data_IF_486029352806
#
_entry.id   IF_486029352806
#
_cell.length_a   1.000
_cell.length_b   1.000
_cell.length_c   1.000
_cell.angle_alpha   90.00
_cell.angle_beta   90.00
_cell.angle_gamma   90.00
#
_symmetry.space_group_name_H-M   'P 1'
#
loop_
_entity.id
_entity.type
_entity.pdbx_description
1 polymer ?
#
# COMPACT_ATOMS: atom_id res chain seq x y z
N UNK A 1 0.95 -5.29 23.78
CA UNK A 1 1.61 -4.04 22.81
C UNK A 1 1.64 -2.17 23.63
N UNK A 2 2.63 -2.09 23.63
CA UNK A 2 2.92 -0.78 23.98
C UNK A 2 3.43 0.19 22.86
N UNK A 3 2.17 0.63 22.13
CA UNK A 3 1.90 1.42 21.08
C UNK A 3 1.94 2.82 21.06
N UNK A 4 2.40 3.51 22.49
CA UNK A 4 2.79 4.90 22.58
C UNK A 4 4.55 5.04 22.97
N UNK A 5 5.01 3.60 23.56
CA UNK A 5 6.48 3.65 23.66
C UNK A 5 6.81 3.08 22.19
N UNK A 6 6.12 2.56 21.54
CA UNK A 6 6.82 2.22 19.56
C UNK A 6 6.92 3.19 18.90
N UNK A 7 5.59 4.23 19.02
CA UNK A 7 5.59 5.61 18.59
C UNK A 7 6.52 6.80 19.09
N UNK A 8 6.94 6.72 20.08
CA UNK A 8 8.00 7.60 20.60
C UNK A 8 9.19 7.06 20.12
N UNK A 9 9.88 5.59 19.91
CA UNK A 9 10.86 5.35 19.08
C UNK A 9 10.98 5.47 17.99
N UNK A 10 9.76 5.34 16.98
CA UNK A 10 9.22 5.94 15.85
C UNK A 10 9.70 7.43 15.32
N UNK A 11 9.12 8.50 16.19
CA UNK A 11 9.48 9.62 16.03
C UNK A 11 11.02 10.20 16.10
N UNK A 12 11.60 9.77 17.04
CA UNK A 12 12.99 9.39 17.19
C UNK A 12 13.99 8.87 15.80
N UNK A 13 13.58 8.07 15.41
CA UNK A 13 14.01 7.55 14.07
C UNK A 13 13.76 8.31 13.15
N UNK A 14 12.65 8.66 12.92
CA UNK A 14 12.22 9.12 11.82
C UNK A 14 12.49 10.55 11.53
N UNK A 15 12.81 11.46 12.55
CA UNK A 15 12.89 12.85 12.38
C UNK A 15 14.64 12.74 12.33
N UNK A 16 15.39 11.81 12.71
CA UNK A 16 16.87 11.61 12.38
C UNK A 16 17.01 11.46 11.22
N UNK A 17 16.10 10.14 10.58
CA UNK A 17 16.30 10.16 9.47
C UNK A 17 15.84 11.02 7.97
N UNK A 18 14.47 12.12 8.92
CA UNK A 18 14.36 13.00 7.91
C UNK A 18 15.61 14.45 7.95
N UNK A 19 16.13 14.46 8.60
CA UNK A 19 17.70 15.29 9.03
C UNK A 19 18.64 14.63 7.95
N UNK A 20 18.81 13.66 7.89
CA UNK A 20 19.90 12.88 7.13
C UNK A 20 19.67 12.80 5.46
N UNK A 21 18.26 12.32 5.74
CA UNK A 21 17.59 12.14 4.22
C UNK A 21 17.34 13.68 3.27
N UNK A 22 16.85 14.61 3.94
CA UNK A 22 17.24 15.69 3.30
C UNK A 22 15.95 15.46 2.03
N UNK A 23 16.54 16.10 1.35
CA UNK A 23 15.58 15.74 -0.40
C UNK A 23 15.33 14.71 -1.27
N UNK A 24 16.33 13.73 -0.46
CA UNK A 24 16.19 12.54 -1.15
C UNK A 24 15.08 11.83 -1.07
N UNK A 25 14.76 11.10 -2.22
CA UNK A 25 13.53 10.16 -2.15
C UNK A 25 13.77 8.67 -2.03
N UNK A 26 13.68 7.72 -1.11
CA UNK A 26 14.39 6.48 -0.17
C UNK A 26 13.34 5.43 -1.16
N UNK A 27 14.18 4.34 -0.92
CA UNK A 27 13.13 2.96 -1.68
C UNK A 27 13.73 1.93 -0.71
N UNK A 28 15.04 1.47 -1.23
CA UNK A 28 15.81 0.08 -0.35
C UNK A 28 17.21 0.76 0.38
N UNK A 29 17.36 0.67 1.69
CA UNK A 29 18.23 1.05 2.16
C UNK A 29 19.19 -0.24 2.35
N UNK A 30 20.12 -0.27 1.58
CA UNK A 30 21.75 -0.89 1.43
C UNK A 30 22.77 -0.97 2.45
N UNK A 31 23.00 -1.70 3.18
CA UNK A 31 24.11 -1.29 4.17
C UNK A 31 23.91 0.19 5.41
N UNK A 32 22.38 0.45 5.13
CA UNK A 32 21.48 0.95 6.44
C UNK A 32 21.70 2.29 6.21
N UNK A 33 21.55 2.28 4.86
CA UNK A 33 21.51 3.86 3.78
C UNK A 33 20.40 3.78 2.76
N UNK A 34 19.75 4.64 2.44
CA UNK A 34 18.74 4.68 1.25
C UNK A 34 19.83 5.22 0.33
N UNK A 35 19.16 4.60 -0.65
CA UNK A 35 19.40 5.26 -2.43
C UNK A 35 18.34 6.36 -2.52
N UNK A 36 18.57 7.25 -3.57
CA UNK A 36 17.71 8.39 -3.68
C UNK A 36 17.21 8.00 -5.23
N UNK A 37 15.92 7.81 -5.61
CA UNK A 37 15.22 7.94 -6.42
C UNK A 37 14.64 8.89 -7.69
N UNK A 38 15.14 9.64 -7.20
CA UNK A 38 15.08 11.24 -8.07
C UNK A 38 15.90 10.82 -9.12
N UNK A 39 17.24 10.67 -9.09
CA UNK A 39 18.03 10.21 -10.47
C UNK A 39 17.56 8.68 -10.58
N UNK A 40 17.11 7.82 -10.44
CA UNK A 40 16.92 6.93 -10.66
C UNK A 40 15.73 6.48 -11.45
N UNK A 41 14.72 6.68 -10.75
CA UNK A 41 13.14 6.72 -11.43
C UNK A 41 12.00 7.56 -10.41
N UNK A 42 11.84 8.69 -11.13
CA UNK A 42 11.44 9.59 -9.75
C UNK A 42 9.58 8.99 -10.36
N UNK A 43 9.40 8.34 -11.22
CA UNK A 43 8.10 7.73 -11.55
C UNK A 43 7.49 6.43 -10.32
N UNK A 44 8.67 5.71 -9.86
CA UNK A 44 8.72 4.44 -8.66
C UNK A 44 7.60 4.34 -8.57
N UNK A 45 7.04 3.98 -8.37
CA UNK A 45 5.51 3.33 -7.44
C UNK A 45 5.53 3.88 -5.50
N UNK A 46 7.08 3.59 -5.16
CA UNK A 46 7.18 3.72 -3.60
C UNK A 46 7.07 4.77 -3.36
N UNK A 47 7.75 5.60 -4.05
CA UNK A 47 8.41 7.34 -4.34
C UNK A 47 7.22 8.15 -3.34
N UNK A 48 6.30 7.81 -3.26
CA UNK A 48 4.68 8.33 -2.40
C UNK A 48 4.91 8.15 -0.83
N UNK A 49 5.54 6.64 -0.54
CA UNK A 49 5.75 6.63 0.84
C UNK A 49 6.37 7.30 1.82
N UNK A 50 7.44 7.91 1.19
CA UNK A 50 8.24 8.59 2.00
C UNK A 50 7.08 10.14 2.78
N UNK A 51 6.68 10.84 1.34
CA UNK A 51 5.77 11.75 2.29
C UNK A 51 5.07 11.59 2.66
N UNK A 52 4.38 10.12 2.44
CA UNK A 52 3.49 9.61 3.15
C UNK A 52 3.62 9.82 4.61
N UNK A 53 4.73 9.11 5.30
CA UNK A 53 5.59 9.06 6.75
C UNK A 53 5.28 10.30 7.17
N UNK A 54 5.94 11.27 6.36
CA UNK A 54 6.38 12.73 6.88
C UNK A 54 5.14 13.64 7.45
N UNK A 55 4.11 13.24 6.69
CA UNK A 55 2.29 13.66 6.64
C UNK A 55 1.91 13.32 8.01
N UNK A 56 2.25 11.87 7.91
CA UNK A 56 1.20 11.47 9.23
C UNK A 56 1.96 11.93 10.49
N UNK A 57 3.71 12.02 10.74
CA UNK A 57 4.07 12.90 11.41
C UNK A 57 3.90 14.32 11.75
N UNK A 58 4.09 14.74 10.76
CA UNK A 58 3.27 16.51 11.04
C UNK A 58 2.39 16.71 11.32
N UNK A 59 0.92 15.76 11.27
CA UNK A 59 -0.07 15.75 12.22
C UNK A 59 -0.37 15.46 13.12
N UNK A 60 1.03 14.11 13.54
CA UNK A 60 0.78 13.96 15.09
C UNK A 60 1.38 14.81 15.78
N UNK A 61 2.85 15.64 15.51
CA UNK A 61 3.65 16.54 15.89
C UNK A 61 3.27 17.65 15.55
N UNK A 62 2.94 18.22 14.70
CA UNK A 62 2.81 19.71 14.02
C UNK A 62 4.34 20.51 14.01
N UNK A 63 5.59 19.36 13.78
CA UNK A 63 6.45 20.00 13.29
C UNK A 63 6.91 20.27 11.80
N UNK A 64 6.84 21.53 11.17
CA UNK A 64 6.79 22.09 10.22
C UNK A 64 8.26 21.26 9.23
N UNK A 65 9.07 20.75 9.69
CA UNK A 65 10.04 20.28 9.08
C UNK A 65 9.22 19.42 8.20
N UNK A 66 8.60 18.06 8.71
CA UNK A 66 8.24 17.24 7.71
C UNK A 66 6.89 17.61 6.98
N UNK A 67 6.60 19.00 6.91
CA UNK A 67 5.59 19.60 6.14
C UNK A 67 6.21 19.88 5.09
N UNK A 68 7.58 20.88 5.42
CA UNK A 68 8.51 21.14 4.15
C UNK A 68 8.82 19.83 3.46
N UNK A 69 9.42 18.94 3.70
CA UNK A 69 9.63 17.97 3.20
C UNK A 69 9.27 17.15 2.55
N UNK A 70 8.13 16.86 2.89
CA UNK A 70 7.00 16.08 2.07
C UNK A 70 6.45 16.79 0.76
N UNK A 71 6.35 18.49 1.19
CA UNK A 71 6.08 19.71 -0.23
C UNK A 71 6.88 19.86 -1.46
N UNK A 72 8.24 19.34 -0.80
CA UNK A 72 9.39 19.41 -1.73
C UNK A 72 8.92 18.08 -2.73
N UNK A 73 9.03 16.54 -2.13
CA UNK A 73 8.78 16.02 -2.99
C UNK A 73 7.77 15.69 -3.83
N UNK A 74 6.53 16.19 -3.31
CA UNK A 74 5.43 16.72 -4.32
C UNK A 74 5.74 17.86 -5.38
N UNK A 75 6.69 18.88 -5.41
CA UNK A 75 6.82 19.55 -6.10
C UNK A 75 7.93 18.53 -7.68
N UNK A 76 8.46 17.87 -6.89
CA UNK A 76 9.65 16.87 -7.98
C UNK A 76 8.56 16.41 -9.05
N UNK A 77 7.39 16.03 -8.40
CA UNK A 77 6.05 15.25 -8.81
C UNK A 77 5.61 15.81 -10.26
N UNK A 78 6.05 17.34 -10.20
CA UNK A 78 5.16 17.96 -11.54
C UNK A 78 6.03 17.50 -12.68
N UNK A 79 7.08 17.34 -12.29
CA UNK A 79 7.96 16.45 -13.73
C UNK A 79 7.53 15.44 -14.31
N UNK A 80 6.37 14.04 -13.69
CA UNK A 80 6.39 12.80 -14.06
C UNK A 80 4.83 12.94 -14.23
N UNK A 81 4.09 14.31 -13.81
CA UNK A 81 2.61 14.55 -14.46
C UNK A 81 3.36 15.31 -16.03
N UNK A 82 4.02 15.83 -16.28
CA UNK A 82 4.09 16.66 -17.52
C UNK A 82 4.93 15.64 -18.45
N UNK A 83 5.22 14.43 -18.15
CA UNK A 83 5.44 13.24 -18.60
C UNK A 83 4.71 12.08 -18.52
N UNK A 84 3.61 12.06 -17.89
CA UNK A 84 2.03 11.19 -17.61
C UNK A 84 2.50 9.99 -18.26
N UNK A 85 3.06 9.52 -19.64
CA UNK A 85 3.35 8.37 -20.49
C UNK A 85 3.76 7.44 -19.37
N UNK A 86 5.49 7.85 -18.75
CA UNK A 86 5.48 6.67 -17.79
C UNK A 86 4.61 6.45 -16.69
N UNK A 87 3.75 7.28 -16.19
CA UNK A 87 2.74 6.38 -15.07
C UNK A 87 1.93 5.01 -16.05
N UNK A 88 2.18 5.05 -14.43
CA UNK A 88 0.65 3.40 -14.25
C UNK A 88 -0.22 3.13 -13.48
N UNK A 89 -0.74 2.25 -13.26
CA UNK A 89 -1.63 2.14 -12.06
C UNK A 89 -1.42 2.68 -10.97
N UNK A 90 0.19 2.64 -10.84
CA UNK A 90 0.58 2.93 -9.04
C UNK A 90 0.44 4.66 -8.84
N UNK A 91 -0.42 5.41 -9.54
CA UNK A 91 -0.18 7.09 -9.58
C UNK A 91 -1.15 6.97 -8.07
N UNK A 92 -2.03 6.02 -7.33
CA UNK A 92 -2.45 6.23 -6.47
C UNK A 92 -1.71 6.11 -5.33
N UNK A 93 -0.18 5.39 -5.32
CA UNK A 93 0.54 5.26 -4.37
C UNK A 93 1.16 6.97 -3.82
N UNK A 94 1.36 7.45 -5.12
CA UNK A 94 2.35 8.52 -5.56
C UNK A 94 1.23 9.92 -5.05
N UNK A 95 0.32 10.09 -5.42
CA UNK A 95 -0.50 11.17 -5.77
C UNK A 95 -1.37 11.43 -3.86
N UNK A 96 -1.85 10.09 -3.11
CA UNK A 96 -2.87 9.78 -2.31
C UNK A 96 -1.59 10.25 -0.99
N UNK A 97 -0.41 10.18 -1.03
CA UNK A 97 0.78 10.08 -0.03
C UNK A 97 1.12 11.32 -0.31
N UNK A 98 1.31 12.46 -1.31
CA UNK A 98 1.68 13.49 -1.77
C UNK A 98 0.27 14.80 -1.83
N UNK A 99 0.11 14.90 -3.20
CA UNK A 99 -1.06 15.62 -3.48
C UNK A 99 -2.15 16.04 -2.86
N UNK A 100 -2.99 14.29 -2.47
CA UNK A 100 -3.99 14.79 -1.65
C UNK A 100 -3.90 14.78 -0.18
N UNK A 101 -3.02 14.52 0.43
CA UNK A 101 -2.53 14.77 1.69
C UNK A 101 -2.18 15.14 2.03
N UNK A 102 -1.48 16.28 0.97
CA UNK A 102 -1.32 17.88 1.10
C UNK A 102 -2.48 18.62 1.27
N UNK A 103 -2.97 18.77 0.17
CA UNK A 103 -4.68 18.88 -0.01
C UNK A 103 -5.56 18.97 1.23
N UNK A 104 -5.76 17.75 1.65
CA UNK A 104 -6.33 17.93 2.93
C UNK A 104 -5.85 17.78 4.29
N UNK A 105 -4.39 18.46 4.51
CA UNK A 105 -4.15 18.88 5.36
C UNK A 105 -4.20 20.37 6.02
N UNK A 106 -3.84 20.72 4.73
CA UNK A 106 -3.33 22.19 4.71
C UNK A 106 -4.28 22.95 3.40
N UNK A 107 -5.13 22.43 2.68
CA UNK A 107 -6.23 23.45 1.56
C UNK A 107 -5.59 23.83 0.34
N UNK A 108 -4.01 23.08 0.63
CA UNK A 108 -3.38 24.14 -1.20
C UNK A 108 -4.43 23.11 -2.11
N UNK A 109 -4.22 24.42 -3.00
CA UNK A 109 -5.49 24.22 -4.10
C UNK A 109 -4.37 23.98 -5.52
N UNK A 110 -2.65 23.63 -5.58
CA UNK A 110 -2.09 23.25 -6.43
C UNK A 110 -2.00 21.79 -6.13
N UNK A 111 -1.65 20.96 -4.80
CA UNK A 111 -1.64 19.85 -4.45
C UNK A 111 -3.66 19.26 -5.28
N UNK A 112 -4.31 19.99 -4.30
CA UNK A 112 -6.06 19.45 -4.90
C UNK A 112 -6.04 19.23 -6.71
N UNK A 113 -4.87 19.88 -7.52
CA UNK A 113 -5.11 20.32 -8.76
C UNK A 113 -3.98 18.74 -9.35
N UNK A 114 -2.71 18.80 -8.71
CA UNK A 114 -2.33 17.49 -9.19
C UNK A 114 -2.64 16.15 -8.38
N UNK A 115 -3.62 16.16 -7.44
CA UNK A 115 -4.05 14.79 -7.54
C UNK A 115 -5.55 14.45 -8.20
N UNK A 116 -6.12 15.89 -8.92
CA UNK A 116 -7.29 15.37 -10.12
C UNK A 116 -6.89 14.72 -10.90
N UNK A 117 -5.46 15.74 -11.37
CA UNK A 117 -4.66 15.34 -12.81
C UNK A 117 -4.13 13.74 -12.52
N UNK A 118 -3.53 13.52 -11.51
CA UNK A 118 -3.05 12.02 -11.48
C UNK A 118 -4.49 10.91 -11.14
N UNK A 119 -5.67 11.41 -10.50
CA UNK A 119 -7.09 10.60 -10.74
C UNK A 119 -7.45 10.40 -12.30
N UNK A 120 -7.32 11.56 -13.11
CA UNK A 120 -7.88 11.48 -14.64
C UNK A 120 -6.63 10.71 -15.26
N UNK A 121 -5.41 10.34 -15.02
CA UNK A 121 -4.21 9.17 -15.94
C UNK A 121 -4.75 8.07 -15.17
N UNK A 122 -5.23 7.81 -13.77
CA UNK A 122 -5.93 6.53 -13.69
C UNK A 122 -7.51 6.37 -13.93
N UNK A 123 -8.05 6.98 -14.53
CA UNK A 123 -9.30 6.59 -14.87
C UNK A 123 -8.88 6.28 -16.46
N UNK A 124 -8.08 6.64 -16.81
CA UNK A 124 -7.69 6.97 -18.47
C UNK A 124 -7.49 5.44 -18.57
N UNK A 125 -7.12 4.59 -17.60
CA UNK A 125 -6.61 3.02 -17.93
C UNK A 125 -7.55 2.43 -17.49
N UNK A 126 -8.52 2.68 -17.63
CA UNK A 126 -9.76 1.63 -17.42
C UNK A 126 -10.24 1.26 -19.01
N UNK A 127 -10.14 -0.13 -19.16
CA UNK A 127 -10.72 -1.19 -20.03
C UNK A 127 -11.90 -1.42 -19.81
N UNK A 128 -13.21 -1.10 -20.52
CA UNK A 128 -14.43 -1.05 -20.56
C UNK A 128 -14.65 -2.54 -20.84
N UNK A 129 -14.17 -3.39 -21.84
CA UNK A 129 -14.71 -4.51 -22.22
C UNK A 129 -14.58 -5.60 -20.77
N UNK A 130 -12.96 -5.23 -20.08
CA UNK A 130 -13.14 -6.50 -19.00
C UNK A 130 -13.07 -5.37 -17.61
N UNK A 131 -13.57 -4.32 -17.64
CA UNK A 131 -13.95 -3.99 -16.03
C UNK A 131 -12.71 -3.62 -15.26
N UNK A 132 -11.78 -3.64 -15.58
CA UNK A 132 -10.46 -3.03 -15.24
C UNK A 132 -9.73 -2.02 -15.61
N UNK A 133 -8.80 -1.67 -14.51
CA UNK A 133 -7.72 -0.83 -14.52
C UNK A 133 -6.64 -1.37 -15.02
N UNK A 134 -6.01 -1.23 -16.15
CA UNK A 134 -4.81 -1.38 -16.84
C UNK A 134 -3.96 -1.07 -15.85
N UNK A 135 -2.68 -2.43 -15.42
CA UNK A 135 -2.01 -2.46 -14.99
C UNK A 135 -0.34 -1.57 -14.88
N UNK A 136 0.80 -2.10 -16.16
CA UNK A 136 1.61 -1.80 -16.40
C UNK A 136 1.41 -1.17 -17.98
N UNK A 137 2.09 -0.65 -18.86
CA UNK A 137 2.45 0.07 -19.62
C UNK A 137 3.40 -0.91 -21.07
N UNK A 138 3.49 -0.73 -21.94
CA UNK A 138 4.13 -1.04 -23.16
C UNK A 138 2.92 -2.54 -23.55
N UNK A 139 3.31 -3.48 -23.83
CA UNK A 139 2.52 -4.38 -23.78
C UNK A 139 1.74 -5.25 -23.39
N UNK A 140 1.43 -4.70 -21.70
CA UNK A 140 0.71 -5.45 -20.84
C UNK A 140 -0.86 -4.61 -21.07
N UNK A 141 -1.37 -4.83 -22.09
CA UNK A 141 -2.81 -4.01 -22.32
C UNK A 141 -3.76 -4.96 -21.35
N UNK A 142 -3.91 -5.73 -21.46
CA UNK A 142 -4.91 -7.21 -20.56
C UNK A 142 -4.31 -7.30 -19.48
N UNK A 143 -3.67 -6.56 -18.80
CA UNK A 143 -2.97 -7.09 -17.37
C UNK A 143 -3.81 -6.36 -16.22
N UNK A 144 -4.01 -7.00 -15.27
CA UNK A 144 -4.56 -6.49 -13.59
C UNK A 144 -4.08 -6.64 -12.96
N UNK A 145 -3.64 -6.40 -11.94
CA UNK A 145 -3.10 -6.04 -10.86
C UNK A 145 -3.42 -6.32 -9.21
N UNK A 146 -3.95 -7.22 -8.64
CA UNK A 146 -3.99 -7.20 -6.84
C UNK A 146 -3.66 -5.26 -6.16
N UNK A 147 -2.75 -5.29 -6.60
CA UNK A 147 -1.97 -3.77 -6.00
C UNK A 147 -2.88 -2.49 -6.39
N UNK A 148 -3.84 -2.66 -7.68
CA UNK A 148 -4.30 -1.43 -8.15
C UNK A 148 -5.84 -1.25 -7.43
N UNK A 149 -6.22 -2.18 -6.05
CA UNK A 149 -7.00 -1.90 -5.17
C UNK A 149 -6.78 -0.95 -3.99
N UNK A 150 -5.08 -0.54 -4.15
CA UNK A 150 -4.63 0.24 -2.89
C UNK A 150 -4.24 1.60 -3.82
N UNK A 151 -4.92 1.27 -5.33
CA UNK A 151 -4.74 2.99 -5.90
C UNK A 151 -6.11 3.33 -6.12
N UNK A 152 -7.10 2.55 -6.43
CA UNK A 152 -8.28 3.24 -6.75
C UNK A 152 -8.59 3.99 -5.50
N UNK A 153 -8.79 4.28 -4.01
CA UNK A 153 -8.99 5.34 -3.13
C UNK A 153 -9.10 6.65 -3.50
N UNK A 154 -7.58 6.75 -4.80
CA UNK A 154 -7.78 8.36 -5.50
C UNK A 154 -9.00 8.72 -6.20
N UNK A 155 -9.50 7.69 -7.07
CA UNK A 155 -10.71 7.98 -7.59
C UNK A 155 -11.97 8.13 -6.62
N UNK A 156 -11.67 7.40 -5.76
CA UNK A 156 -13.40 7.87 -4.74
C UNK A 156 -12.85 9.38 -4.12
N UNK A 157 -11.86 9.63 -4.15
CA UNK A 157 -11.20 10.95 -3.54
C UNK A 157 -11.94 11.99 -4.44
N UNK A 158 -11.09 12.16 -5.90
CA UNK A 158 -11.47 12.39 -7.01
C UNK A 158 -13.42 12.87 -7.09
N UNK A 159 -13.43 11.47 -7.28
CA UNK A 159 -15.29 11.57 -7.33
C UNK A 159 -16.02 12.59 -6.29
N UNK A 160 -15.86 12.36 -5.42
CA UNK A 160 -16.05 13.40 -3.76
C UNK A 160 -16.03 14.95 -4.20
N UNK A 161 -14.69 15.21 -4.64
CA UNK A 161 -14.10 16.65 -5.10
C UNK A 161 -14.90 17.43 -6.41
N UNK A 162 -15.23 16.29 -7.22
CA UNK A 162 -15.56 16.51 -8.25
C UNK A 162 -17.06 17.09 -8.39
N UNK A 163 -17.63 16.03 -7.54
CA UNK A 163 -18.99 15.88 -7.50
C UNK A 163 -19.43 14.81 -8.87
N UNK A 164 -18.39 13.99 -9.27
CA UNK A 164 -18.44 13.56 -10.69
C UNK A 164 -18.76 11.69 -10.35
N UNK A 165 -19.85 11.13 -10.66
CA UNK A 165 -19.86 9.40 -10.16
C UNK A 165 -18.82 8.68 -11.02
N UNK A 166 -18.71 9.40 -12.11
CA UNK A 166 -17.54 8.51 -13.13
C UNK A 166 -16.63 7.75 -12.63
N UNK A 167 -15.64 8.27 -11.53
CA UNK A 167 -14.74 8.38 -10.95
C UNK A 167 -14.85 6.80 -10.47
N UNK A 168 -15.91 7.00 -9.19
CA UNK A 168 -16.33 6.38 -8.09
C UNK A 168 -16.92 4.79 -9.29
N UNK A 169 -17.62 5.00 -10.18
CA UNK A 169 -17.81 3.90 -10.89
C UNK A 169 -16.87 2.92 -11.71
N UNK A 170 -15.79 3.57 -12.10
CA UNK A 170 -14.81 3.16 -12.27
C UNK A 170 -13.72 2.23 -11.49
N UNK A 171 -13.78 2.87 -10.19
CA UNK A 171 -13.24 2.08 -8.90
C UNK A 171 -14.17 0.69 -8.94
N UNK A 172 -15.16 1.13 -8.69
CA UNK A 172 -16.23 0.10 -8.23
C UNK A 172 -16.18 -1.28 -9.76
N UNK A 173 -16.22 -1.16 -10.80
CA UNK A 173 -16.38 -2.12 -11.78
C UNK A 173 -14.94 -2.72 -11.78
N UNK A 174 -13.62 -1.90 -11.60
CA UNK A 174 -12.10 -2.62 -11.17
C UNK A 174 -12.74 -3.73 -10.21
N UNK A 175 -13.36 -2.77 -8.94
CA UNK A 175 -13.08 -4.23 -7.93
C UNK A 175 -13.86 -5.42 -8.03
N UNK A 176 -15.23 -5.06 -8.27
CA UNK A 176 -16.10 -5.84 -8.77
C UNK A 176 -14.73 -7.34 -9.69
N UNK A 177 -14.27 -6.97 -10.53
CA UNK A 177 -13.46 -7.70 -11.16
C UNK A 177 -12.24 -8.35 -10.56
N UNK A 178 -11.76 -7.48 -9.55
CA UNK A 178 -10.82 -8.12 -8.18
C UNK A 178 -11.26 -9.16 -7.59
N UNK A 179 -12.61 -8.88 -7.18
CA UNK A 179 -13.55 -9.91 -6.26
C UNK A 179 -13.32 -11.08 -7.03
N UNK A 180 -13.95 -11.35 -8.27
CA UNK A 180 -14.22 -12.10 -9.33
C UNK A 180 -13.03 -12.96 -10.04
N UNK A 181 -12.33 -12.56 -10.41
CA UNK A 181 -10.95 -12.87 -11.04
C UNK A 181 -9.77 -12.92 -9.90
N UNK A 182 -9.55 -12.40 -9.01
CA UNK A 182 -7.94 -12.28 -8.46
C UNK A 182 -8.11 -13.31 -6.82
N UNK A 183 -9.57 -12.86 -6.17
CA UNK A 183 -10.02 -13.48 -4.97
C UNK A 183 -9.87 -15.28 -5.56
N UNK A 184 -9.59 -16.01 -4.81
CA UNK A 184 -9.99 -17.46 -4.91
C UNK A 184 -10.86 -17.95 -3.99
N UNK A 185 -11.35 -19.19 -3.97
CA UNK A 185 -12.61 -19.37 -3.28
C UNK A 185 -12.09 -19.48 -1.64
N UNK A 186 -10.35 -19.96 -1.59
CA UNK A 186 -10.38 -20.48 -0.39
C UNK A 186 -9.73 -19.01 0.73
N UNK A 187 -9.93 -18.08 -0.46
CA UNK A 187 -9.38 -16.84 0.28
C UNK A 187 -8.02 -15.96 -0.11
N UNK A 188 -7.27 -16.68 -0.83
CA UNK A 188 -6.00 -16.98 -1.67
C UNK A 188 -6.41 -15.55 -3.02
N UNK A 189 -4.99 -14.68 -2.73
CA UNK A 189 -5.38 -14.36 -3.83
C UNK A 189 -4.30 -14.39 -4.75
N UNK A 190 -4.68 -14.35 -6.53
CA UNK A 190 -3.92 -14.09 -7.24
C UNK A 190 -3.39 -12.67 -7.29
N UNK A 191 -1.71 -12.73 -7.98
CA UNK A 191 -1.34 -11.47 -7.90
C UNK A 191 -1.94 -10.83 -9.20
N UNK A 192 -1.69 -11.32 -10.55
CA UNK A 192 -2.09 -10.97 -11.67
C UNK A 192 -3.42 -11.96 -12.40
N UNK A 193 -4.26 -10.99 -13.26
CA UNK A 193 -4.98 -11.87 -14.10
C UNK A 193 -5.26 -11.03 -15.27
N UNK A 194 -4.81 -11.54 -15.88
CA UNK A 194 -4.18 -11.15 -17.66
C UNK A 194 -5.28 -11.61 -18.38
N UNK A 195 -6.37 -10.47 -19.25
CA UNK A 195 -7.64 -10.53 -20.22
C UNK A 195 -7.20 -10.18 -21.59
N UNK A 196 -8.18 -10.87 -22.77
CA UNK A 196 -8.26 -10.16 -23.77
C UNK A 196 -8.33 -8.68 -24.03
N UNK A 197 -7.70 -7.93 -24.56
CA UNK A 197 -8.05 -6.78 -23.87
C UNK A 197 -9.34 -5.71 -24.84
N UNK A 198 -9.78 -6.59 -25.69
CA UNK A 198 -10.95 -6.67 -26.77
C UNK A 198 -12.20 -7.20 -26.16
N UNK A 199 -12.32 -8.23 -25.62
CA UNK A 199 -13.15 -8.83 -25.48
C UNK A 199 -13.83 -8.83 -23.73
N UNK A 200 -12.62 -8.90 -23.11
CA UNK A 200 -12.71 -9.13 -21.58
C UNK A 200 -12.44 -10.14 -20.99
N UNK A 201 -12.66 -11.12 -21.49
CA UNK A 201 -12.08 -13.25 -21.61
C UNK A 201 -10.96 -13.00 -20.26
N UNK A 202 -11.32 -13.51 -19.64
CA UNK A 202 -9.73 -13.97 -19.06
C UNK A 202 -8.68 -15.27 -19.58
N UNK A 203 -7.36 -14.90 -19.53
CA UNK A 203 -6.79 -15.59 -20.28
C UNK A 203 -5.78 -16.57 -19.53
N UNK A 204 -4.95 -15.79 -18.54
CA UNK A 204 -4.16 -16.26 -17.51
C UNK A 204 -4.52 -15.78 -16.41
N UNK A 205 -3.30 -16.56 -15.28
CA UNK A 205 -2.84 -15.81 -14.21
C UNK A 205 -1.32 -15.68 -13.51
N UNK A 206 -0.52 -15.13 -14.31
CA UNK A 206 1.20 -15.42 -13.80
C UNK A 206 1.13 -14.94 -12.62
N UNK A 207 2.18 -15.59 -11.82
CA UNK A 207 2.81 -15.77 -10.49
C UNK A 207 3.36 -14.36 -10.31
N UNK A 208 4.14 -13.45 -11.00
CA UNK A 208 4.19 -12.13 -10.87
C UNK A 208 5.60 -11.83 -9.79
N UNK A 209 5.19 -11.31 -8.86
CA UNK A 209 6.24 -11.37 -7.45
C UNK A 209 6.14 -12.56 -6.65
N UNK A 210 5.61 -13.10 -6.54
CA UNK A 210 5.35 -14.89 -6.50
C UNK A 210 6.35 -15.65 -6.40
N UNK A 211 6.40 -16.73 -5.99
CA UNK A 211 7.23 -17.87 -6.21
C UNK A 211 6.82 -18.55 -7.55
N UNK A 212 5.30 -18.94 -7.43
CA UNK A 212 4.80 -20.04 -9.23
C UNK A 212 3.33 -19.65 -9.31
N UNK A 213 3.27 -20.20 -10.67
CA UNK A 213 1.75 -20.07 -10.93
C UNK A 213 0.64 -20.82 -9.77
N UNK A 214 -0.40 -20.30 -9.18
CA UNK A 214 -1.45 -20.39 -8.19
C UNK A 214 -0.54 -20.54 -6.83
N UNK A 215 0.74 -19.86 -6.41
CA UNK A 215 0.90 -19.31 -5.43
C UNK A 215 0.57 -18.09 -4.79
N UNK A 216 1.05 -18.11 -3.40
CA UNK A 216 0.25 -16.83 -2.67
C UNK A 216 0.75 -15.63 -2.25
N UNK A 217 1.26 -14.98 -3.29
CA UNK A 217 2.67 -13.73 -2.92
C UNK A 217 2.16 -13.32 -1.66
N UNK A 218 2.42 -13.07 -0.34
CA UNK A 218 1.92 -12.29 1.02
C UNK A 218 1.70 -10.84 0.69
N UNK A 219 2.07 -10.04 0.16
CA UNK A 219 2.37 -8.48 -0.12
C UNK A 219 0.98 -8.71 -1.06
N UNK A 220 0.62 -9.33 -2.28
CA UNK A 220 -0.69 -9.30 -2.78
C UNK A 220 -1.62 -9.49 -2.25
N UNK A 221 -1.59 -10.31 -1.36
CA UNK A 221 -2.37 -10.99 -0.07
C UNK A 221 -3.05 -9.66 0.62
N UNK A 222 -2.12 -9.20 1.37
CA UNK A 222 -2.25 -7.92 2.11
C UNK A 222 -2.69 -6.76 1.12
N UNK A 223 -2.73 -6.63 -0.02
CA UNK A 223 -2.77 -5.57 -1.03
C UNK A 223 -4.89 -5.77 -1.18
N UNK A 224 -4.89 -7.15 -0.75
CA UNK A 224 -6.48 -7.61 -1.09
C UNK A 224 -7.25 -7.53 0.03
N UNK A 225 -6.55 -7.76 1.45
CA UNK A 225 -7.50 -7.68 2.73
C UNK A 225 -7.56 -5.96 2.99
N UNK A 226 -6.63 -5.76 2.52
CA UNK A 226 -6.74 -3.81 2.97
C UNK A 226 -7.43 -2.80 2.29
N UNK A 227 -6.96 -3.13 0.38
CA UNK A 227 -7.64 -2.92 -0.81
C UNK A 227 -9.12 -2.89 -0.56
N UNK A 228 -9.77 -4.39 -0.27
CA UNK A 228 -11.36 -4.39 -0.34
C UNK A 228 -11.98 -3.81 1.04
N UNK A 229 -11.28 -3.35 2.20
CA UNK A 229 -11.75 -3.01 3.38
C UNK A 229 -11.69 -1.40 2.96
N UNK A 230 -10.98 -0.94 2.18
CA UNK A 230 -11.04 0.45 1.60
C UNK A 230 -12.04 0.65 0.70
N UNK A 231 -12.40 -0.25 -0.11
CA UNK A 231 -13.88 -0.48 -0.94
C UNK A 231 -14.68 -0.50 -0.37
N UNK A 232 -14.65 -1.24 0.98
CA UNK A 232 -16.19 -0.60 2.07
C UNK A 232 -15.96 0.50 1.75
N UNK A 233 -14.89 0.69 2.73
CA UNK A 233 -15.09 2.28 3.48
C UNK A 233 -15.35 3.58 2.35
N UNK A 234 -15.19 3.51 1.74
CA UNK A 234 -15.91 4.21 0.36
C UNK A 234 -17.03 4.33 -0.06
N UNK A 235 -17.84 2.64 -0.01
CA UNK A 235 -18.92 2.82 -0.71
C UNK A 235 -20.04 1.95 0.06
N UNK A 236 -19.68 1.61 0.99
CA UNK A 236 -20.22 0.30 2.09
C UNK A 236 -21.18 -0.74 1.38
N UNK A 237 -20.34 -1.04 0.10
CA UNK A 237 -20.81 -2.60 -0.89
C UNK A 237 -20.19 -3.44 0.53
N UNK A 238 -21.14 -4.19 0.69
CA UNK A 238 -20.96 -5.33 1.68
C UNK A 238 -20.20 -6.43 1.34
N UNK A 239 -19.88 -7.03 -0.16
CA UNK A 239 -19.55 -7.75 -0.99
C UNK A 239 -18.08 -7.57 -0.79
N UNK A 240 -17.50 -6.32 -0.94
CA UNK A 240 -16.06 -5.99 -0.34
C UNK A 240 -15.48 -6.16 0.98
N UNK A 241 -16.44 -5.91 1.85
CA UNK A 241 -16.09 -6.13 3.38
C UNK A 241 -15.89 -7.80 3.50
N UNK A 242 -17.27 -8.49 2.51
CA UNK A 242 -16.92 -10.52 2.63
C UNK A 242 -15.74 -10.71 2.01
N UNK A 243 -15.35 -10.27 0.79
CA UNK A 243 -14.02 -10.10 -0.01
C UNK A 243 -12.86 -10.17 1.25
N UNK A 244 -12.94 -8.77 1.80
CA UNK A 244 -11.46 -8.30 2.69
C UNK A 244 -11.77 -9.54 3.97
N UNK A 245 -12.76 -9.70 4.39
CA UNK A 245 -12.67 -10.57 5.34
C UNK A 245 -12.18 -12.44 5.33
N UNK A 246 -12.76 -12.75 3.96
CA UNK A 246 -11.75 -13.70 3.31
C UNK A 246 -10.22 -13.84 3.23
N UNK A 247 -10.15 -13.18 2.84
CA UNK A 247 -8.44 -12.74 2.49
C UNK A 247 -7.85 -12.68 3.75
N UNK A 248 -8.21 -11.74 4.89
CA UNK A 248 -7.41 -11.74 6.09
C UNK A 248 -7.81 -12.92 6.65
N UNK A 249 -8.75 -13.80 6.87
CA UNK A 249 -8.95 -15.14 7.05
C UNK A 249 -7.48 -15.96 7.05
N UNK A 250 -7.40 -16.32 5.36
CA UNK A 250 -6.54 -16.97 5.07
C UNK A 250 -5.07 -16.17 5.28
N UNK A 251 -4.61 -14.69 5.56
CA UNK A 251 -3.53 -14.08 6.01
C UNK A 251 -3.41 -14.49 6.87
N UNK A 252 -4.29 -14.63 8.30
CA UNK A 252 -4.12 -14.54 9.55
C UNK A 252 -3.88 -16.26 9.87
N UNK A 253 -4.40 -17.30 9.45
CA UNK A 253 -4.32 -18.69 9.39
C UNK A 253 -2.75 -18.94 8.95
N UNK A 254 -1.92 -18.15 7.71
CA UNK A 254 -0.63 -18.86 7.30
C UNK A 254 0.18 -17.75 8.37
N UNK A 255 -0.27 -16.53 8.84
CA UNK A 255 1.05 -15.94 9.86
C UNK A 255 1.02 -16.72 11.21
N UNK A 256 0.19 -16.96 11.57
CA UNK A 256 -0.03 -18.00 12.76
C UNK A 256 0.79 -18.86 12.97
N UNK A 257 0.90 -19.45 11.80
CA UNK A 257 1.79 -20.51 11.87
C UNK A 257 3.39 -20.29 11.62
N UNK A 258 3.54 -18.96 11.44
CA UNK A 258 5.15 -18.44 11.30
C UNK A 258 5.24 -17.50 12.42
N UNK A 259 4.17 -17.78 13.78
CA UNK A 259 4.83 -16.36 14.46
C UNK A 259 4.89 -14.87 14.88
N UNK A 260 3.55 -14.62 13.73
CA UNK A 260 2.64 -13.56 13.08
C UNK A 260 3.68 -12.65 12.45
N UNK A 261 4.61 -13.11 11.76
CA UNK A 261 5.54 -12.52 10.28
C UNK A 261 5.49 -13.30 9.54
N UNK A 262 4.57 -12.81 8.34
CA UNK A 262 4.36 -13.08 6.59
C UNK A 262 5.80 -13.64 6.38
N UNK A 263 5.59 -14.72 5.47
CA UNK A 263 6.18 -14.91 4.83
C UNK A 263 6.56 -14.52 2.97
N UNK A 264 7.50 -14.48 2.55
CA UNK A 264 7.36 -13.66 0.96
C UNK A 264 5.93 -14.63 0.27
N UNK A 265 5.67 -16.04 0.27
CA UNK A 265 4.64 -16.23 0.04
C UNK A 265 4.61 -17.61 0.48
N UNK A 266 2.82 -17.83 0.92
CA UNK A 266 2.56 -18.38 1.68
C UNK A 266 2.49 -20.30 1.26
N UNK A 267 2.48 -20.17 -0.11
CA UNK A 267 2.66 -21.59 -0.64
C UNK A 267 4.10 -21.45 -1.30
N UNK A 268 5.63 -21.38 -1.26
CA UNK A 268 6.61 -21.40 -1.29
C UNK A 268 6.78 -22.65 -0.86
N UNK A 269 8.23 -23.18 -1.24
CA UNK A 269 9.04 -24.27 -0.38
C UNK A 269 8.92 -23.51 0.82
N UNK A 270 9.28 -24.94 1.95
CA UNK A 270 9.64 -23.64 3.67
C UNK A 270 10.74 -23.68 3.54
N UNK A 271 12.23 -23.95 2.64
CA UNK A 271 13.04 -23.63 2.96
C UNK A 271 13.57 -23.15 1.33
N UNK A 272 14.28 -22.09 1.20
CA UNK A 272 14.93 -21.23 1.89
C UNK A 272 13.78 -20.31 2.79
N UNK A 273 13.51 -19.71 3.98
CA UNK A 273 12.79 -18.92 5.02
C UNK A 273 13.10 -17.27 4.36
N UNK A 274 12.18 -17.13 3.79
CA UNK A 274 12.08 -16.23 3.31
C UNK A 274 11.13 -14.89 3.85
N UNK A 275 11.24 -13.80 4.54
CA UNK A 275 9.95 -13.12 5.05
C UNK A 275 9.60 -11.94 4.03
N UNK A 276 8.37 -11.22 4.55
CA UNK A 276 8.17 -10.26 3.67
C UNK A 276 7.71 -9.62 5.05
N UNK A 277 8.29 -8.62 5.43
CA UNK A 277 7.79 -7.57 6.99
C UNK A 277 6.83 -6.70 6.31
N UNK A 278 6.90 -6.08 4.68
CA UNK A 278 5.96 -5.00 4.53
C UNK A 278 4.47 -5.70 3.95
N UNK A 279 4.63 -7.07 3.77
CA UNK A 279 3.38 -7.23 4.17
C UNK A 279 2.36 -7.87 4.90
N UNK A 280 3.40 -7.79 6.00
CA UNK A 280 2.51 -8.18 7.76
C UNK A 280 2.09 -6.74 7.74
N UNK A 281 3.06 -5.82 8.15
CA UNK A 281 2.35 -4.67 8.64
C UNK A 281 1.51 -3.77 7.56
N UNK A 282 1.50 -4.00 6.42
CA UNK A 282 0.25 -3.76 5.35
C UNK A 282 -1.00 -4.46 5.76
N UNK A 283 -0.93 -5.84 5.50
CA UNK A 283 -2.08 -6.58 6.40
C UNK A 283 -2.57 -5.96 7.74
N UNK A 284 -2.21 -6.02 8.74
CA UNK A 284 -2.41 -5.09 9.97
C UNK A 284 -3.34 -4.05 9.90
N UNK A 285 -2.84 -2.90 9.02
CA UNK A 285 -3.75 -1.84 9.14
C UNK A 285 -4.99 -2.21 8.03
N UNK A 286 -5.10 -3.23 7.00
CA UNK A 286 -6.29 -3.96 6.43
C UNK A 286 -6.55 -4.46 7.69
N UNK A 287 -6.65 -5.24 8.34
CA UNK A 287 -7.38 -5.80 9.42
C UNK A 287 -8.05 -4.79 10.60
N UNK A 288 -6.92 -3.99 10.58
CA UNK A 288 -7.53 -2.54 11.73
C UNK A 288 -8.79 -1.64 11.16
N UNK A 289 -8.86 -1.82 9.88
CA UNK A 289 -9.56 -1.00 9.01
C UNK A 289 -11.20 -2.33 9.22
N UNK A 290 -11.12 -3.91 8.71
CA UNK A 290 -11.81 -4.76 9.15
C UNK A 290 -12.89 -4.68 10.27
N UNK A 291 -11.30 -4.65 11.61
CA UNK A 291 -11.99 -4.45 12.80
C UNK A 291 -13.23 -3.43 12.88
N UNK A 292 -13.28 -2.13 12.16
CA UNK A 292 -13.31 -1.01 12.40
C UNK A 292 -15.34 -0.85 11.37
N UNK A 293 -15.25 -2.01 10.84
CA UNK A 293 -16.26 -1.96 9.91
C UNK A 293 -17.16 -3.30 9.75
N UNK A 294 -16.31 -4.04 10.85
CA UNK A 294 -17.24 -5.61 11.66
C UNK A 294 -18.33 -5.30 12.84
N UNK A 295 -18.82 -6.13 13.46
CA UNK A 295 -19.74 -6.00 14.19
C UNK A 295 -18.78 -6.66 15.73
N UNK A 296 -19.17 -6.18 16.74
CA UNK A 296 -18.18 -6.12 18.34
C UNK A 296 -17.91 -7.52 18.35
N UNK A 297 -18.68 -8.52 18.09
CA UNK A 297 -18.69 -9.72 18.00
C UNK A 297 -17.43 -10.87 17.05
N UNK A 298 -17.22 -10.15 16.23
CA UNK A 298 -16.11 -10.51 15.00
C UNK A 298 -14.82 -9.63 15.34
N UNK A 299 -14.90 -7.95 15.27
CA UNK A 299 -13.91 -7.02 15.99
C UNK A 299 -12.46 -7.94 16.41
N UNK A 300 -12.65 -8.18 17.57
CA UNK A 300 -11.40 -9.14 18.19
C UNK A 300 -10.82 -9.90 17.55
N UNK A 301 -10.95 -10.19 16.49
CA UNK A 301 -10.34 -11.21 15.71
C UNK A 301 -9.27 -10.87 15.22
N UNK A 302 -9.59 -9.74 13.93
CA UNK A 302 -8.82 -8.86 13.29
C UNK A 302 -8.11 -7.94 13.96
N UNK A 303 -8.54 -7.31 15.21
CA UNK A 303 -8.00 -5.85 16.14
C UNK A 303 -7.03 -7.19 16.51
N UNK A 304 -6.78 -8.10 17.69
CA UNK A 304 -6.11 -8.74 18.27
C UNK A 304 -5.03 -9.72 17.49
N UNK A 305 -4.96 -9.79 15.77
CA UNK A 305 -4.79 -10.11 15.17
C UNK A 305 -3.39 -9.63 14.51
N UNK A 306 -4.07 -7.93 13.98
CA UNK A 306 -3.31 -6.94 13.67
C UNK A 306 -2.15 -6.72 14.97
N UNK A 307 -2.44 -6.31 16.02
CA UNK A 307 -1.74 -6.10 17.58
C UNK A 307 -0.62 -7.11 17.37
N UNK A 308 -1.13 -8.52 17.17
CA UNK A 308 0.34 -9.11 17.36
C UNK A 308 1.16 -9.58 16.13
N UNK A 309 0.76 -8.97 14.70
CA UNK A 309 1.15 -9.08 13.46
C UNK A 309 2.47 -7.63 14.03
N UNK A 310 1.96 -6.80 14.63
CA UNK A 310 2.48 -5.51 14.95
C UNK A 310 3.86 -5.66 16.42
N UNK A 311 3.51 -6.52 17.02
CA UNK A 311 4.29 -6.61 18.11
C UNK A 311 5.39 -7.72 17.62
N UNK A 312 5.20 -8.65 17.13
CA UNK A 312 5.78 -9.20 16.64
C UNK A 312 7.42 -9.08 15.17
N UNK A 313 6.91 -7.86 14.38
CA UNK A 313 7.55 -6.78 13.82
C UNK A 313 8.40 -6.02 14.88
N UNK A 314 7.71 -5.45 15.98
CA UNK A 314 8.36 -4.21 16.73
C UNK A 314 9.70 -5.31 17.61
N UNK A 315 9.19 -6.74 17.76
CA UNK A 315 10.08 -7.19 18.92
C UNK A 315 11.33 -7.83 17.50
N UNK A 316 10.98 -8.42 16.90
CA UNK A 316 12.13 -9.11 15.60
C UNK A 316 12.61 -8.74 14.85
N UNK A 317 11.93 -7.79 14.17
CA UNK A 317 12.47 -7.05 13.00
C UNK A 317 12.03 -5.62 12.84
N UNK A 318 12.68 -4.78 14.17
CA UNK A 318 13.03 -3.04 13.79
C UNK A 318 14.28 -2.69 14.33
N UNK A 319 14.82 -2.29 13.61
CA UNK A 319 16.30 -1.88 13.93
C UNK A 319 15.82 0.40 14.30
N UNK A 320 16.01 0.56 15.50
CA UNK A 320 15.91 1.32 16.51
C UNK A 320 17.29 2.64 16.41
N UNK A 321 18.65 1.99 15.48
CA UNK A 321 19.50 2.53 15.46
C UNK A 321 18.94 3.60 14.85
N UNK A 322 19.40 5.24 15.26
CA UNK A 322 19.14 6.69 14.64
C UNK A 322 20.27 6.41 13.34
N UNK A 323 21.48 6.03 13.53
CA UNK A 323 22.60 6.03 12.55
C UNK A 323 22.23 5.47 10.67
N UNK A 324 21.10 4.62 11.21
CA UNK A 324 20.67 3.70 10.21
C UNK A 324 19.85 3.88 9.42
N UNK A 325 19.51 3.58 8.28
CA UNK A 325 17.98 4.39 7.31
C UNK A 325 17.09 2.48 7.59
N UNK A 326 15.93 3.05 7.59
CA UNK A 326 15.00 1.71 7.73
C UNK A 326 14.75 1.34 9.33
N UNK A 327 13.28 1.35 9.24
CA UNK A 327 12.90 0.89 10.86
C UNK A 327 12.72 -0.54 10.95
N UNK A 328 11.99 -0.64 9.76
CA UNK A 328 11.02 -2.28 9.32
C UNK A 328 12.19 -3.01 8.59
N UNK A 329 13.31 -4.02 9.25
CA UNK A 329 14.08 -4.77 8.06
C UNK A 329 12.91 -6.13 7.80
N UNK A 330 14.02 -6.91 7.23
CA UNK A 330 13.76 -8.26 5.84
C UNK A 330 11.99 -8.25 5.56
N UNK A 331 11.81 -6.76 4.99
CA UNK A 331 10.81 -7.03 3.61
C UNK A 331 11.54 -7.68 2.35
N UNK A 332 10.97 -8.18 1.38
CA UNK A 332 11.39 -8.56 0.41
C UNK A 332 10.37 -8.13 -1.09
N UNK A 333 11.17 -8.06 -2.11
CA UNK A 333 10.38 -6.91 -3.21
C UNK A 333 9.86 -8.03 -4.01
N UNK A 334 10.32 -9.36 -4.39
CA UNK A 334 9.89 -10.64 -5.12
C UNK A 334 10.13 -11.61 -4.91
N UNK A 335 9.90 -12.89 -5.34
CA UNK A 335 10.21 -14.32 -5.12
C UNK A 335 11.82 -14.25 -5.81
N UNK A 336 13.15 -14.48 -5.15
CA UNK A 336 14.54 -14.61 -5.66
C UNK A 336 14.85 -13.13 -5.83
N UNK A 337 14.10 -11.96 -5.40
CA UNK A 337 14.92 -10.61 -5.89
C UNK A 337 14.83 -9.72 -4.43
N UNK A 338 16.02 -8.90 -4.47
CA UNK A 338 15.89 -8.18 -2.52
C UNK A 338 14.79 -8.43 -1.69
N UNK A 339 15.54 -9.69 -1.24
CA UNK A 339 14.58 -10.15 -0.09
C UNK A 339 15.45 -9.56 1.15
N UNK A 340 15.13 -9.66 2.23
CA UNK A 340 15.53 -9.03 3.60
C UNK A 340 16.31 -8.17 3.79
N UNK A 341 15.23 -6.58 2.91
CA UNK A 341 15.83 -5.32 3.10
C UNK A 341 14.91 -4.71 3.86
N UNK A 342 15.55 -3.56 4.19
CA UNK A 342 14.17 -2.16 4.75
C UNK A 342 13.56 -1.91 3.25
N UNK A 343 12.46 -1.54 3.51
CA UNK A 343 11.76 -1.25 2.84
C UNK A 343 11.29 -0.21 2.75
N UNK A 344 10.70 1.43 2.11
CA UNK A 344 10.28 2.78 2.88
C UNK A 344 8.70 2.35 2.72
N UNK A 345 7.91 1.58 2.37
CA UNK A 345 6.53 1.60 2.27
C UNK A 345 5.99 0.48 3.56
N UNK A 346 7.05 -0.56 4.13
CA UNK A 346 7.25 -1.41 5.48
C UNK A 346 7.39 -0.64 6.47
N UNK A 347 8.38 0.82 6.57
CA UNK A 347 8.30 1.73 7.29
C UNK A 347 6.34 2.51 7.35
N UNK A 348 6.25 2.74 6.11
CA UNK A 348 5.31 3.25 6.07
C UNK A 348 4.18 2.58 6.90
N UNK A 349 3.76 1.01 6.33
CA UNK A 349 2.22 0.21 6.92
C UNK A 349 2.70 0.39 8.87
N UNK A 350 4.00 0.28 8.86
CA UNK A 350 3.88 -0.06 10.47
C UNK A 350 3.69 1.04 11.05
N UNK A 351 4.41 2.27 10.47
CA UNK A 351 4.09 3.77 11.14
C UNK A 351 1.84 3.95 11.26
N UNK A 352 1.81 3.19 10.03
CA UNK A 352 0.24 3.59 10.26
C UNK A 352 -0.23 2.83 11.25
N UNK A 353 0.02 1.69 11.23
CA UNK A 353 -0.50 0.04 11.92
C UNK A 353 -0.58 0.90 13.69
N UNK A 354 0.63 1.59 14.10
CA UNK A 354 1.40 2.01 15.22
C UNK A 354 0.17 3.27 15.14
N UNK A 355 -0.28 4.17 14.45
CA UNK A 355 -0.88 5.38 14.70
C UNK A 355 -2.66 4.83 14.65
N UNK A 356 -2.94 4.00 14.38
CA UNK A 356 -3.80 3.39 14.16
C UNK A 356 -4.53 2.83 15.25
N UNK A 357 -3.55 2.00 16.09
CA UNK A 357 -4.11 1.57 17.53
C UNK A 357 -3.95 2.37 18.71
N UNK A 358 -3.00 4.07 18.50
CA UNK A 358 -3.35 5.34 18.77
C UNK A 358 -4.65 6.02 19.00
N UNK A 359 -5.72 6.00 17.52
CA UNK A 359 -6.41 6.76 17.47
C UNK A 359 -5.71 7.93 17.01
N UNK A 360 -4.04 7.89 16.19
CA UNK A 360 -3.86 9.44 16.03
C UNK A 360 -3.75 9.49 14.72
N UNK A 361 -3.68 8.13 13.33
CA UNK A 361 -3.66 8.35 11.69
C UNK A 361 -4.26 9.43 11.49
N UNK A 362 -3.63 9.52 10.15
CA UNK A 362 -4.24 10.67 9.58
C UNK A 362 -4.85 9.91 8.31
N UNK A 363 -5.89 9.19 7.99
CA UNK A 363 -6.25 8.47 6.92
C UNK A 363 -6.01 9.02 5.36
N UNK A 364 -4.72 8.20 5.12
CA UNK A 364 -4.17 8.95 3.40
C UNK A 364 -5.34 8.29 2.39
N UNK A 365 -5.75 7.31 2.49
CA UNK A 365 -6.58 6.08 1.93
C UNK A 365 -8.21 6.80 1.37
#
# INVERSE_FOLDING_TARGET
MDAEKIFKKMEVKIHAECLRLGERIPYIAENGTYSDMRDVKLSWWTNGFWPGILWQMYQCTGDSAYKTAAEHTEQEFDKILEHFEALHHDVGFLFLHTAVADYRLTGNPKSRTRGLHAANILAGRFNPAGNYIRAWNEDKTGWMIVDCLMNVPLLYWAGRELKDPRFEEIARRHTDTAVKYLQRPDGSCNHIAVFDPLTGEPLEFPAGQGYAEGSSWSRGQAWSVYGFALGYRHTGTKEYLEAAKRAAHYFIANVACTGFVSLLDFRAPEEPVCWDTSAAACAACGLLEIAQAVDENEKFLYQNSAERILEALEEKHCCWDTEKDGILQDGSVAYGKQVHVPLIYGDYFFLEGILRLLGKDFMIW
#
